data_IF_630808760317
#
_entry.id   IF_630808760317
#
_cell.length_a   1.000
_cell.length_b   1.000
_cell.length_c   1.000
_cell.angle_alpha   90.00
_cell.angle_beta   90.00
_cell.angle_gamma   90.00
#
_symmetry.space_group_name_H-M   'P 1'
#
loop_
_entity.id
_entity.type
_entity.pdbx_description
1 polymer ?
#
# COMPACT_ATOMS: atom_id res chain seq x y z
N UNK A 1 -28.20 -14.49 -0.89
CA UNK A 1 -27.02 -14.59 0.18
C UNK A 1 -25.93 -13.90 -0.10
N UNK A 2 -25.09 -12.88 0.06
CA UNK A 2 -23.52 -13.10 -0.16
C UNK A 2 -23.08 -13.70 0.41
N UNK A 3 -22.04 -14.44 -0.17
CA UNK A 3 -21.16 -15.24 0.72
C UNK A 3 -20.13 -14.23 1.21
N UNK A 4 -20.42 -13.43 2.60
CA UNK A 4 -19.46 -13.29 3.22
C UNK A 4 -18.39 -13.92 4.05
N UNK A 5 -17.05 -14.30 2.88
CA UNK A 5 -16.45 -15.03 3.56
C UNK A 5 -15.70 -14.16 4.90
N UNK A 6 -15.54 -15.01 6.14
CA UNK A 6 -14.80 -14.60 7.35
C UNK A 6 -14.02 -13.77 7.05
N UNK A 7 -14.10 -12.71 7.96
CA UNK A 7 -12.47 -11.89 8.03
C UNK A 7 -11.33 -12.60 8.56
N UNK A 8 -11.12 -13.34 8.98
CA UNK A 8 -10.32 -14.31 9.63
C UNK A 8 -9.73 -15.33 8.81
N UNK A 9 -10.29 -15.49 7.93
CA UNK A 9 -9.95 -16.54 6.64
C UNK A 9 -9.24 -16.00 5.57
N UNK A 10 -10.08 -14.71 5.60
CA UNK A 10 -9.48 -13.61 4.47
C UNK A 10 -8.17 -13.52 4.80
N UNK A 11 -7.84 -12.76 6.03
CA UNK A 11 -6.41 -12.69 6.83
C UNK A 11 -5.16 -14.00 6.53
N UNK A 12 -6.16 -15.04 6.52
CA UNK A 12 -5.28 -16.28 6.51
C UNK A 12 -4.52 -16.28 5.03
N UNK A 13 -5.66 -16.47 4.37
CA UNK A 13 -5.80 -16.28 2.85
C UNK A 13 -4.64 -15.12 2.27
N UNK A 14 -4.43 -13.71 2.77
CA UNK A 14 -3.77 -12.79 2.99
C UNK A 14 -2.34 -13.57 3.12
N UNK A 15 -2.06 -14.30 4.04
CA UNK A 15 -0.65 -14.70 5.05
C UNK A 15 -0.13 -16.04 3.86
N UNK A 16 -1.25 -16.84 3.32
CA UNK A 16 -1.06 -17.69 2.34
C UNK A 16 -0.45 -16.95 0.96
N UNK A 17 -1.15 -16.37 0.77
CA UNK A 17 -0.98 -15.50 -0.40
C UNK A 17 0.76 -14.82 -0.49
N UNK A 18 0.68 -14.11 0.97
CA UNK A 18 2.32 -13.19 1.10
C UNK A 18 3.47 -13.89 1.20
N UNK A 19 3.12 -15.25 1.67
CA UNK A 19 4.51 -16.73 1.33
C UNK A 19 4.87 -17.18 0.64
N UNK A 20 3.80 -16.97 -0.60
CA UNK A 20 4.20 -17.27 -1.90
C UNK A 20 4.16 -16.12 -3.18
N UNK A 21 4.00 -14.87 -2.97
CA UNK A 21 4.23 -13.62 -3.76
C UNK A 21 5.59 -13.72 -4.93
N UNK A 22 6.30 -14.13 -4.46
CA UNK A 22 8.14 -14.25 -5.14
C UNK A 22 7.92 -15.14 -6.12
N UNK A 23 7.21 -16.24 -5.96
CA UNK A 23 6.64 -17.57 -7.38
C UNK A 23 5.88 -16.80 -8.39
N UNK A 24 4.92 -15.15 -8.33
CA UNK A 24 3.87 -15.50 -8.90
C UNK A 24 4.51 -14.04 -9.55
N UNK A 25 5.38 -13.12 -9.06
CA UNK A 25 5.26 -11.32 -10.16
C UNK A 25 6.91 -11.24 -10.17
N UNK A 26 7.03 -10.23 -11.05
CA UNK A 26 8.41 -10.00 -10.88
C UNK A 26 8.78 -9.14 -9.60
N UNK A 27 9.94 -8.44 -9.15
CA UNK A 27 10.26 -7.64 -8.26
C UNK A 27 9.42 -6.09 -8.36
N UNK A 28 9.35 -5.67 -8.98
CA UNK A 28 8.48 -4.21 -9.17
C UNK A 28 7.30 -4.45 -8.89
N UNK A 29 6.25 -5.57 -9.89
CA UNK A 29 4.90 -5.62 -9.22
C UNK A 29 4.69 -6.26 -7.56
N UNK A 30 5.97 -7.41 -7.15
CA UNK A 30 5.80 -7.28 -5.73
C UNK A 30 5.62 -6.39 -4.79
N UNK A 31 6.47 -5.64 -4.95
CA UNK A 31 6.67 -3.87 -4.55
C UNK A 31 5.26 -3.64 -4.40
N UNK A 32 5.16 -3.50 -5.17
CA UNK A 32 3.32 -2.72 -5.28
C UNK A 32 2.46 -3.23 -4.97
N UNK A 33 2.67 -4.71 -5.37
CA UNK A 33 0.96 -5.65 -4.35
C UNK A 33 1.63 -5.65 -2.61
N UNK A 34 2.39 -5.31 -2.54
CA UNK A 34 3.21 -5.45 -0.69
C UNK A 34 2.17 -4.22 -0.25
N UNK A 35 2.43 -3.04 -0.78
CA UNK A 35 1.56 -2.14 -0.39
C UNK A 35 -0.05 -2.21 -0.15
N UNK A 36 -0.51 -2.43 -1.51
CA UNK A 36 -1.59 -2.97 -1.40
C UNK A 36 -2.32 -4.10 -0.40
N UNK A 37 -1.30 -5.41 -0.23
CA UNK A 37 -1.44 -6.46 0.44
C UNK A 37 -1.95 -5.98 1.91
N UNK A 38 -1.15 -4.71 2.66
CA UNK A 38 -0.65 -4.11 3.89
C UNK A 38 -1.82 -3.01 3.99
N UNK A 39 -2.31 -2.60 3.03
CA UNK A 39 -3.80 -1.58 2.91
C UNK A 39 -4.95 -2.42 3.11
N UNK A 40 -4.71 -4.13 2.88
CA UNK A 40 -6.27 -4.63 3.17
C UNK A 40 -5.74 -5.56 4.18
N UNK A 41 -4.65 -5.92 4.84
CA UNK A 41 -4.21 -6.58 6.20
C UNK A 41 -4.61 -5.81 7.26
N UNK A 42 -4.25 -4.09 7.28
CA UNK A 42 -4.79 -3.36 8.29
C UNK A 42 -6.22 -3.18 8.29
N UNK A 43 -7.38 -3.47 7.08
CA UNK A 43 -8.67 -3.31 6.51
C UNK A 43 -9.16 -4.47 7.60
N UNK A 44 -8.37 -5.95 7.34
CA UNK A 44 -9.00 -6.94 7.39
C UNK A 44 -8.87 -6.80 9.69
N UNK A 45 -7.65 -6.41 9.71
CA UNK A 45 -7.35 -6.67 11.08
C UNK A 45 -8.64 -6.01 11.78
N UNK A 46 -8.51 -4.50 11.26
CA UNK A 46 -9.85 -3.48 12.07
C UNK A 46 -11.66 -4.19 11.63
N UNK A 47 -11.19 -4.86 10.96
CA UNK A 47 -12.71 -5.59 10.74
C UNK A 47 -13.08 -7.10 12.00
N UNK A 48 -11.72 -7.59 12.25
CA UNK A 48 -11.90 -8.66 13.25
C UNK A 48 -11.78 -8.00 14.45
N UNK A 49 -11.58 -6.88 15.07
CA UNK A 49 -11.37 -5.89 15.64
C UNK A 49 -11.33 -6.82 17.26
N UNK A 50 -9.97 -7.68 17.24
CA UNK A 50 -9.46 -8.33 18.44
C UNK A 50 -8.00 -8.10 18.72
N UNK A 51 -7.67 -8.37 19.70
CA UNK A 51 -6.40 -7.80 20.12
C UNK A 51 -5.45 -8.82 19.71
N UNK A 52 -5.73 -9.67 18.92
CA UNK A 52 -4.55 -10.64 18.72
C UNK A 52 -4.03 -9.77 17.17
N UNK A 53 -5.17 -9.30 16.33
CA UNK A 53 -5.21 -8.75 14.91
C UNK A 53 -4.83 -7.23 15.46
N UNK A 54 -3.74 -7.13 15.76
CA UNK A 54 -3.23 -5.53 15.81
C UNK A 54 -2.54 -5.05 14.74
N UNK A 55 -2.18 -3.38 14.56
CA UNK A 55 -1.46 -3.04 13.72
C UNK A 55 0.12 -3.47 13.72
N UNK A 56 0.41 -3.99 14.93
CA UNK A 56 1.88 -4.43 15.21
C UNK A 56 2.07 -5.64 14.57
N UNK A 57 0.54 -6.63 14.98
CA UNK A 57 1.07 -7.78 14.02
C UNK A 57 0.83 -7.86 12.53
N UNK A 58 0.16 -6.94 11.38
CA UNK A 58 0.42 -6.50 9.89
C UNK A 58 1.41 -6.10 9.85
N UNK A 59 2.19 -5.73 10.65
CA UNK A 59 3.61 -5.14 10.86
C UNK A 59 4.88 -5.72 10.69
N UNK A 60 4.69 -6.94 11.59
CA UNK A 60 5.44 -8.15 11.41
C UNK A 60 5.57 -9.10 10.78
N UNK A 61 3.99 -9.20 10.18
CA UNK A 61 4.09 -10.09 9.04
C UNK A 61 4.64 -9.40 7.80
N UNK A 62 4.25 -8.34 7.37
CA UNK A 62 5.03 -7.71 5.94
C UNK A 62 6.42 -7.26 6.32
N UNK A 63 6.98 -6.95 7.46
CA UNK A 63 8.02 -6.86 7.87
C UNK A 63 9.34 -8.36 7.11
N UNK A 64 8.39 -9.30 8.00
CA UNK A 64 9.16 -10.62 7.54
C UNK A 64 9.22 -10.99 6.07
N UNK A 65 8.37 -10.59 5.35
CA UNK A 65 7.74 -11.06 4.17
C UNK A 65 8.64 -9.92 3.17
N UNK A 66 9.55 -8.85 3.23
CA UNK A 66 10.36 -7.81 3.02
C UNK A 66 11.48 -8.80 3.31
N UNK A 67 12.18 -9.11 4.45
CA UNK A 67 13.48 -9.67 4.70
C UNK A 67 13.86 -10.94 3.46
N UNK A 68 12.53 -11.89 3.70
CA UNK A 68 12.47 -13.07 3.42
C UNK A 68 12.47 -13.21 1.57
N UNK A 69 12.20 -11.61 1.03
CA UNK A 69 12.21 -11.24 -0.14
C UNK A 69 14.15 -10.58 -0.32
N UNK A 70 14.21 -10.01 0.59
CA UNK A 70 16.00 -9.53 0.06
C UNK A 70 16.63 -10.42 0.26
N UNK A 71 16.45 -11.36 1.17
CA UNK A 71 17.20 -13.14 1.01
C UNK A 71 17.02 -13.40 -0.08
N UNK A 72 16.34 -13.62 -0.88
CA UNK A 72 15.95 -14.06 -2.12
C UNK A 72 16.30 -13.52 -2.93
N UNK A 73 16.12 -12.08 -3.47
CA UNK A 73 16.81 -11.72 -4.55
C UNK A 73 18.26 -10.81 -4.01
N UNK A 74 18.72 -11.25 -2.62
CA UNK A 74 20.39 -10.73 -2.70
C UNK A 74 20.34 -9.01 -2.80
N UNK A 75 19.39 -8.33 -2.65
CA UNK A 75 19.04 -7.23 -2.79
C UNK A 75 18.67 -6.84 -1.32
N UNK A 76 18.80 -5.21 -1.11
CA UNK A 76 17.53 -5.19 0.28
C UNK A 76 16.42 -4.08 0.05
N UNK A 77 16.01 -4.94 -0.07
CA UNK A 77 14.39 -4.66 -0.16
C UNK A 77 13.31 -3.66 1.22
N UNK A 78 13.70 -2.63 1.52
CA UNK A 78 13.38 -2.23 2.31
C UNK A 78 11.73 -2.34 2.21
N UNK A 79 11.30 -2.33 3.58
CA UNK A 79 9.74 -2.06 3.88
C UNK A 79 9.45 -0.48 4.60
N UNK A 80 8.69 -0.17 3.69
CA UNK A 80 8.51 1.48 3.56
C UNK A 80 7.66 1.67 4.67
N UNK A 81 7.13 1.34 5.69
CA UNK A 81 6.68 1.46 7.05
C UNK A 81 7.65 1.70 8.17
N UNK A 82 8.78 1.57 7.74
CA UNK A 82 9.88 1.47 9.37
C UNK A 82 10.34 2.87 8.74
N UNK A 83 10.17 3.88 7.74
CA UNK A 83 10.51 5.34 7.82
C UNK A 83 9.43 5.84 6.55
N UNK A 84 8.05 6.28 7.49
CA UNK A 84 6.93 6.44 6.46
C UNK A 84 7.62 7.59 6.30
N UNK A 85 8.22 8.97 6.78
CA UNK A 85 8.74 10.07 6.09
C UNK A 85 9.18 9.95 4.82
N UNK A 86 10.53 9.29 4.87
CA UNK A 86 11.12 9.02 3.70
C UNK A 86 10.47 8.21 2.62
N UNK A 87 9.51 7.25 2.73
CA UNK A 87 9.13 6.22 1.80
C UNK A 87 8.04 6.71 1.44
N UNK A 88 7.52 8.13 1.76
CA UNK A 88 6.76 8.77 0.90
C UNK A 88 7.18 9.66 -0.37
N UNK A 89 8.62 10.43 0.27
CA UNK A 89 8.90 10.78 -1.55
C UNK A 89 9.74 9.91 -1.91
N UNK A 90 10.27 8.74 -1.56
CA UNK A 90 10.64 7.37 -2.13
C UNK A 90 9.59 6.91 -3.17
N UNK A 91 8.43 7.14 -2.74
CA UNK A 91 7.47 6.36 -3.31
C UNK A 91 7.13 7.18 -5.03
N UNK A 92 7.07 8.50 -4.08
CA UNK A 92 6.16 9.63 -5.33
C UNK A 92 7.62 9.59 -6.22
N UNK A 93 8.89 9.22 -6.16
CA UNK A 93 9.73 9.60 -7.16
C UNK A 93 9.96 8.51 -7.94
N UNK A 94 9.70 7.16 -7.56
CA UNK A 94 9.17 5.66 -7.74
C UNK A 94 8.29 5.88 -8.91
N UNK A 95 7.38 6.06 -8.75
CA UNK A 95 6.25 6.32 -9.68
C UNK A 95 6.09 7.60 -10.65
N UNK A 96 7.02 8.82 -10.28
CA UNK A 96 7.31 9.68 -11.79
C UNK A 96 8.22 8.99 -12.73
N UNK A 97 9.23 8.29 -11.85
CA UNK A 97 10.21 7.58 -12.41
C UNK A 97 9.72 6.88 -13.85
N UNK A 98 8.38 6.02 -12.97
CA UNK A 98 7.81 5.25 -14.37
C UNK A 98 7.15 5.51 -15.67
N UNK A 99 7.09 7.24 -15.38
CA UNK A 99 6.64 7.96 -16.50
C UNK A 99 7.45 8.50 -17.66
N UNK A 100 8.88 8.23 -17.44
CA UNK A 100 10.26 8.49 -18.09
C UNK A 100 10.43 7.48 -18.35
N UNK A 101 10.11 6.07 -17.82
CA UNK A 101 11.28 4.48 -18.03
C UNK A 101 10.17 4.08 -18.80
N UNK A 102 10.86 2.87 -20.31
CA UNK A 102 9.93 2.01 -21.18
C UNK A 102 9.75 1.12 -20.08
N UNK A 103 8.47 0.79 -18.89
CA UNK A 103 8.71 -0.13 -18.12
C UNK A 103 7.89 -0.98 -18.80
N UNK A 104 7.25 -0.79 -20.34
CA UNK A 104 6.28 -2.18 -20.96
C UNK A 104 4.50 -1.77 -20.93
N UNK A 105 3.81 -2.05 -21.40
CA UNK A 105 2.73 -1.93 -21.45
C UNK A 105 1.43 -2.65 -20.23
N UNK A 106 2.21 -3.91 -20.17
CA UNK A 106 1.51 -4.25 -18.96
C UNK A 106 1.70 -4.01 -17.93
N UNK A 107 3.02 -3.64 -17.14
CA UNK A 107 3.39 -3.22 -15.92
C UNK A 107 2.57 -1.65 -16.13
N UNK A 108 2.62 -0.84 -17.32
CA UNK A 108 1.89 0.17 -16.79
C UNK A 108 0.13 -0.37 -16.94
N UNK A 109 -0.66 -1.09 -17.18
CA UNK A 109 -1.65 -1.60 -17.10
C UNK A 109 -1.49 -1.90 -15.71
N UNK A 110 -0.98 -2.61 -14.97
CA UNK A 110 -0.62 -2.79 -13.58
C UNK A 110 -0.65 -2.07 -12.51
N UNK A 111 0.01 -0.73 -12.86
CA UNK A 111 0.99 0.50 -12.50
C UNK A 111 -0.77 1.52 -11.54
N UNK A 112 -1.48 1.48 -13.04
CA UNK A 112 -2.61 2.17 -13.26
C UNK A 112 -4.13 1.47 -12.35
N UNK A 113 -4.04 0.46 -12.50
CA UNK A 113 -5.07 -1.08 -11.49
C UNK A 113 -4.99 -1.18 -10.09
N UNK A 114 -3.32 -0.36 -10.42
CA UNK A 114 -3.36 -0.44 -8.64
C UNK A 114 -3.20 0.75 -7.90
N UNK A 115 -3.34 2.38 -8.62
CA UNK A 115 -3.09 3.14 -7.98
C UNK A 115 -4.44 3.76 -7.43
N UNK A 116 -5.31 3.56 -7.44
CA UNK A 116 -6.89 3.65 -6.38
C UNK A 116 -6.41 3.01 -4.87
N UNK A 117 -5.56 1.24 -5.24
CA UNK A 117 -6.33 0.38 -4.13
C UNK A 117 -4.84 0.79 -3.64
N UNK A 118 -3.89 1.25 -3.62
CA UNK A 118 -2.52 0.78 -3.32
C UNK A 118 -2.06 2.29 -3.00
N UNK A 119 -1.78 2.94 -4.07
CA UNK A 119 -0.36 4.22 -3.83
C UNK A 119 -1.53 5.12 -3.15
N UNK A 120 -2.68 5.76 -3.24
CA UNK A 120 -3.43 6.67 -2.47
C UNK A 120 -3.43 6.65 -1.17
N UNK A 121 -3.99 4.93 -0.83
CA UNK A 121 -4.00 4.82 0.33
C UNK A 121 -2.97 4.67 1.30
N UNK A 122 -1.71 4.38 0.86
CA UNK A 122 -0.30 4.18 1.40
C UNK A 122 0.19 5.57 1.64
N UNK A 123 0.49 6.69 0.69
CA UNK A 123 0.57 7.75 0.62
C UNK A 123 -0.07 8.65 1.83
N UNK A 124 -1.39 8.41 2.05
CA UNK A 124 -2.32 9.10 2.89
C UNK A 124 -1.43 8.53 4.32
N UNK A 125 -1.77 7.03 4.74
CA UNK A 125 -1.35 7.03 5.68
C UNK A 125 0.38 7.07 5.97
N UNK A 126 1.46 7.29 5.19
CA UNK A 126 2.64 7.60 4.98
C UNK A 126 2.72 9.04 5.98
N UNK A 127 2.24 9.66 5.62
CA UNK A 127 1.97 11.36 5.63
C UNK A 127 1.32 11.36 7.09
N UNK A 128 0.10 10.63 7.70
CA UNK A 128 -0.43 10.54 8.65
C UNK A 128 0.67 10.03 10.00
N UNK A 129 1.31 9.07 9.50
CA UNK A 129 2.26 8.38 10.18
C UNK A 129 3.26 9.10 10.77
N UNK A 130 3.86 9.55 9.80
CA UNK A 130 5.38 11.05 9.42
C UNK A 130 5.23 11.99 10.87
N UNK A 131 5.96 11.31 11.67
CA UNK A 131 6.22 12.34 13.17
C UNK A 131 7.42 13.68 12.87
N UNK A 132 8.09 13.69 11.52
CA UNK A 132 8.58 15.09 11.39
C UNK A 132 8.24 15.97 11.54
N UNK A 133 8.68 17.27 11.25
CA UNK A 133 8.35 18.73 11.34
C UNK A 133 7.93 19.01 10.14
N UNK A 134 8.95 18.85 9.12
CA UNK A 134 8.87 19.50 7.84
C UNK A 134 9.05 18.07 6.80
N UNK A 135 7.57 18.23 6.96
CA UNK A 135 7.30 16.75 6.19
C UNK A 135 6.10 16.97 5.12
N UNK A 136 5.78 16.72 4.09
CA UNK A 136 4.74 17.25 3.33
C UNK A 136 3.19 16.63 3.90
N UNK A 137 2.22 17.90 3.58
CA UNK A 137 1.32 17.98 4.13
C UNK A 137 0.88 16.96 3.24
N UNK A 138 -0.82 16.15 3.86
CA UNK A 138 -1.78 15.42 2.82
C UNK A 138 -1.63 16.29 1.49
N UNK A 139 -2.40 17.82 1.31
CA UNK A 139 -2.60 18.41 0.61
C UNK A 139 -1.61 18.81 -0.86
N UNK A 140 -0.10 18.80 -0.16
CA UNK A 140 0.90 18.75 -1.59
C UNK A 140 0.81 17.36 -1.65
N UNK A 141 1.09 16.19 -1.18
CA UNK A 141 0.90 14.85 -1.85
C UNK A 141 -0.72 14.57 -2.79
N UNK A 142 -1.36 15.39 -2.40
CA UNK A 142 -2.43 14.84 -2.80
C UNK A 142 -2.53 15.62 -4.74
N UNK A 143 -1.43 16.89 -4.77
CA UNK A 143 -1.29 17.20 -5.85
C UNK A 143 -0.23 16.60 -6.97
N UNK A 144 0.65 16.05 -6.06
CA UNK A 144 1.75 15.22 -7.18
C UNK A 144 1.15 13.87 -7.41
N UNK A 145 0.09 13.47 -6.48
CA UNK A 145 -0.91 12.16 -7.07
C UNK A 145 -1.36 12.63 -8.20
N UNK A 146 -1.90 13.60 -7.79
CA UNK A 146 -3.37 14.05 -9.31
C UNK A 146 -2.46 14.46 -10.36
N UNK A 147 -1.82 15.04 -10.52
CA UNK A 147 -0.36 15.36 -11.32
C UNK A 147 -0.07 13.80 -12.35
N UNK A 148 0.46 13.26 -11.66
CA UNK A 148 1.24 11.37 -11.84
C UNK A 148 -0.18 10.66 -12.07
N UNK A 149 -1.53 10.92 -11.89
CA UNK A 149 -2.75 9.87 -12.08
C UNK A 149 -3.22 10.35 -13.72
N UNK A 150 -2.69 12.30 -13.95
CA UNK A 150 -3.33 12.52 -15.06
C UNK A 150 -1.88 11.86 -16.14
N UNK A 151 -0.82 11.87 -15.84
CA UNK A 151 0.39 11.68 -16.62
C UNK A 151 0.06 10.41 -17.30
N UNK A 152 0.13 9.76 -15.99
CA UNK A 152 -0.12 8.15 -16.02
C UNK A 152 -1.14 7.36 -16.88
N UNK A 153 -2.40 8.16 -16.95
CA UNK A 153 -3.95 7.93 -18.13
C UNK A 153 -3.81 6.96 -16.87
N UNK A 154 -4.56 7.23 -15.82
CA UNK A 154 -5.09 6.38 -14.63
C UNK A 154 -6.51 6.08 -15.04
N UNK A 155 -7.17 5.24 -15.44
CA UNK A 155 -8.89 5.09 -15.17
C UNK A 155 -10.04 5.14 -14.76
N UNK A 156 -9.42 5.95 -13.37
CA UNK A 156 -10.47 6.43 -12.48
C UNK A 156 -10.15 8.13 -12.40
N UNK A 157 -11.47 8.60 -11.74
CA UNK A 157 -10.93 9.55 -11.01
C UNK A 157 -10.52 10.03 -9.97
N UNK A 158 -10.43 11.34 -9.68
CA UNK A 158 -9.35 11.34 -8.40
C UNK A 158 -10.94 11.35 -7.28
N UNK A 159 -12.08 11.88 -7.53
CA UNK A 159 -12.90 11.28 -7.01
C UNK A 159 -13.19 10.45 -6.32
N UNK A 160 -13.41 9.33 -7.02
CA UNK A 160 -13.58 8.14 -6.73
C UNK A 160 -12.16 7.27 -5.81
N UNK A 161 -11.08 7.55 -6.02
CA UNK A 161 -10.29 7.74 -5.24
C UNK A 161 -10.52 8.35 -3.66
N UNK A 162 -10.73 9.56 -3.99
CA UNK A 162 -10.95 10.16 -2.66
C UNK A 162 -12.22 9.15 -1.61
N UNK A 163 -13.44 9.12 -2.12
CA UNK A 163 -14.24 8.13 -1.32
C UNK A 163 -14.21 6.97 -1.26
N UNK A 164 -13.27 6.35 -1.87
CA UNK A 164 -12.29 4.65 -1.56
C UNK A 164 -11.34 4.95 -0.25
N UNK A 165 -10.54 5.99 -0.22
CA UNK A 165 -9.81 6.36 0.97
C UNK A 165 -10.47 6.97 2.14
N UNK A 166 -11.61 7.56 2.16
CA UNK A 166 -12.28 7.92 3.31
C UNK A 166 -13.13 6.75 3.72
N UNK A 167 -13.59 5.90 3.24
CA UNK A 167 -13.98 4.81 3.37
C UNK A 167 -13.25 4.03 4.02
N UNK A 168 -12.07 3.63 3.80
CA UNK A 168 -10.63 3.03 4.37
C UNK A 168 -10.11 3.38 5.62
N UNK A 169 -9.88 4.98 5.61
CA UNK A 169 -9.60 5.88 6.62
C UNK A 169 -10.56 5.68 7.92
N UNK A 170 -11.87 5.97 7.29
CA UNK A 170 -12.93 5.45 8.69
C UNK A 170 -13.06 3.90 9.47
N UNK A 171 -12.63 3.19 8.86
CA UNK A 171 -12.25 1.49 9.10
C UNK A 171 -11.15 1.29 9.85
N UNK A 172 -9.61 1.84 9.66
CA UNK A 172 -8.83 1.39 9.79
C UNK A 172 -8.09 2.81 10.76
N UNK A 173 -8.88 4.22 11.18
CA UNK A 173 -8.40 4.88 12.20
C UNK A 173 -8.06 4.81 13.41
N UNK A 174 -8.93 3.72 13.82
CA UNK A 174 -9.06 3.26 15.27
C UNK A 174 -8.04 1.87 15.63
N UNK A 175 -7.80 1.55 14.47
CA UNK A 175 -6.81 0.19 14.47
C UNK A 175 -5.17 1.04 14.32
N UNK A 176 -4.98 2.30 13.60
CA UNK A 176 -3.93 3.30 14.00
C UNK A 176 -3.60 3.97 14.76
N UNK A 177 -4.39 3.92 15.57
CA UNK A 177 -4.34 5.20 16.93
C UNK A 177 -4.51 6.83 16.25
N UNK A 178 -4.91 6.60 15.11
CA UNK A 178 -5.72 8.01 14.27
C UNK A 178 -6.88 9.27 14.67
N UNK A 179 -6.84 9.55 16.06
CA UNK A 179 -8.07 10.16 16.92
C UNK A 179 -7.91 11.73 16.82
#
# INVERSE_FOLDING_TARGET
MPVTFEPHKRLETLEDYLSRIHTALPLDEIRIQLLRCRIVGYSLAAEINEPAYSRDYIDRLFLKVYQDLSSKFGQDITDPYLDPCASQYQILDELRSYLCKDMGGHFMEFIRAKFKQAFVPTLRLMTDLCQREEKYSWDEVKIELQEIMQEMEVDVTWEECEERLDRYMKKIKPLMGLG
#
